data_IF_059169890209
#
_entry.id   IF_059169890209
#
_cell.length_a   1.000
_cell.length_b   1.000
_cell.length_c   1.000
_cell.angle_alpha   90.00
_cell.angle_beta   90.00
_cell.angle_gamma   90.00
#
_symmetry.space_group_name_H-M   'P 1'
#
loop_
_entity.id
_entity.type
_entity.pdbx_description
1 polymer ?
#
# COMPACT_ATOMS: atom_id res chain seq x y z
N UNK A 1 12.47 16.84 8.82
CA UNK A 1 12.20 18.49 9.05
C UNK A 1 10.89 18.47 8.19
N UNK A 2 9.95 19.11 9.03
CA UNK A 2 8.63 18.98 8.71
C UNK A 2 8.15 20.20 7.94
N UNK A 3 6.69 19.93 7.10
CA UNK A 3 7.04 21.05 5.75
C UNK A 3 7.01 22.51 6.10
N UNK A 4 6.41 22.66 7.03
CA UNK A 4 6.25 24.35 7.46
C UNK A 4 8.09 24.69 7.68
N UNK A 5 9.12 24.13 8.39
CA UNK A 5 10.06 24.42 8.43
C UNK A 5 10.79 24.64 7.24
N UNK A 6 10.77 23.73 6.31
CA UNK A 6 11.32 23.51 4.65
C UNK A 6 10.60 24.93 3.65
N UNK A 7 9.38 25.21 3.97
CA UNK A 7 9.19 26.50 3.04
C UNK A 7 9.48 28.03 4.17
N UNK A 8 9.40 28.11 5.47
CA UNK A 8 10.39 29.19 5.98
C UNK A 8 11.77 29.10 5.64
N UNK A 9 12.52 28.20 5.55
CA UNK A 9 13.97 27.95 5.60
C UNK A 9 14.37 28.27 3.82
N UNK A 10 13.50 27.84 2.95
CA UNK A 10 13.57 28.24 1.51
C UNK A 10 13.73 29.89 1.17
N UNK A 11 12.78 30.23 2.00
CA UNK A 11 12.32 31.76 1.87
C UNK A 11 13.17 32.20 2.57
N UNK A 12 13.67 32.01 3.48
CA UNK A 12 15.24 32.74 4.00
C UNK A 12 16.78 33.10 3.10
N UNK A 13 16.48 31.72 2.38
CA UNK A 13 18.06 31.38 1.02
C UNK A 13 17.24 32.58 -0.15
N UNK A 14 16.24 32.24 -0.47
CA UNK A 14 15.99 33.36 -1.48
C UNK A 14 15.97 35.24 -1.23
N UNK A 15 15.61 35.29 0.10
CA UNK A 15 16.18 36.46 0.67
C UNK A 15 17.49 37.02 0.76
N UNK A 16 18.77 35.90 0.89
CA UNK A 16 19.94 36.01 1.28
C UNK A 16 20.40 36.03 -0.04
N UNK A 17 20.06 35.38 -1.19
CA UNK A 17 20.27 35.34 -2.60
C UNK A 17 20.32 36.98 -3.23
N UNK A 18 19.04 37.56 -3.17
CA UNK A 18 19.04 38.88 -3.43
C UNK A 18 19.65 39.64 -2.88
N UNK A 19 19.84 39.74 -1.62
CA UNK A 19 20.80 40.34 -1.03
C UNK A 19 22.38 40.38 -1.32
N UNK A 20 23.12 38.92 -1.29
CA UNK A 20 23.93 38.92 -2.51
C UNK A 20 24.11 39.17 -3.39
N UNK A 21 23.54 38.65 -4.29
CA UNK A 21 23.70 39.27 -5.36
C UNK A 21 23.41 41.18 -5.71
N UNK A 22 22.81 41.73 -5.00
CA UNK A 22 22.88 43.25 -4.78
C UNK A 22 24.10 43.71 -4.60
N UNK A 23 24.91 43.08 -3.59
CA UNK A 23 26.13 43.40 -3.14
C UNK A 23 27.25 42.94 -3.82
N UNK A 24 26.97 42.58 -5.07
CA UNK A 24 28.15 41.31 -5.84
C UNK A 24 28.87 40.44 -5.19
N UNK A 25 28.51 39.69 -4.30
CA UNK A 25 28.87 38.64 -3.40
C UNK A 25 28.92 37.57 -4.27
N UNK A 26 29.59 36.58 -3.57
CA UNK A 26 29.32 34.94 -4.13
C UNK A 26 28.60 34.33 -3.79
N UNK A 27 27.31 33.86 -4.19
CA UNK A 27 26.37 33.29 -4.30
C UNK A 27 25.34 32.08 -4.63
N UNK A 28 26.84 31.26 -5.36
CA UNK A 28 25.98 30.55 -6.12
C UNK A 28 26.10 29.11 -5.35
N UNK A 29 26.81 28.79 -3.79
CA UNK A 29 25.77 27.92 -2.57
C UNK A 29 25.11 28.47 -2.42
N UNK A 30 24.22 29.33 -2.47
CA UNK A 30 22.75 29.42 -1.86
C UNK A 30 21.69 29.27 -3.08
N UNK A 31 22.49 29.61 -4.66
CA UNK A 31 22.00 29.36 -5.67
C UNK A 31 21.43 27.44 -5.52
N UNK A 32 22.39 26.89 -5.44
CA UNK A 32 22.54 25.42 -5.35
C UNK A 32 21.78 24.77 -4.81
N UNK A 33 21.55 25.39 -3.37
CA UNK A 33 20.97 24.61 -2.01
C UNK A 33 19.31 25.15 -2.44
N UNK A 34 19.15 26.33 -3.10
CA UNK A 34 17.60 26.59 -3.43
C UNK A 34 17.13 25.91 -4.62
N UNK A 35 18.35 25.07 -5.79
CA UNK A 35 17.80 24.34 -6.86
C UNK A 35 17.44 22.76 -6.15
N UNK A 36 18.40 22.12 -5.47
CA UNK A 36 18.38 21.29 -4.87
C UNK A 36 17.14 21.10 -3.85
N UNK A 37 16.93 22.08 -2.88
CA UNK A 37 15.03 21.89 -2.40
C UNK A 37 14.20 22.19 -2.98
N UNK A 38 14.19 22.69 -4.30
CA UNK A 38 12.97 22.57 -5.27
C UNK A 38 12.84 21.19 -5.97
N UNK A 39 14.12 20.52 -6.43
CA UNK A 39 14.22 19.32 -7.08
C UNK A 39 13.76 18.02 -6.20
N UNK A 40 13.54 18.54 -4.76
CA UNK A 40 13.60 17.72 -3.49
C UNK A 40 12.47 17.69 -3.34
N UNK A 41 11.60 18.54 -3.48
CA UNK A 41 9.88 19.36 -3.35
C UNK A 41 8.73 18.47 -4.14
N UNK A 42 9.48 18.56 -6.03
CA UNK A 42 8.95 17.71 -7.19
C UNK A 42 8.45 16.72 -6.73
N UNK A 43 10.49 16.05 -6.37
CA UNK A 43 10.38 14.05 -5.99
C UNK A 43 8.89 14.02 -5.27
N UNK A 44 8.98 14.78 -3.98
CA UNK A 44 8.30 14.51 -3.14
C UNK A 44 6.71 14.55 -3.23
N UNK A 45 6.47 15.23 -4.21
CA UNK A 45 5.12 15.61 -4.73
C UNK A 45 4.63 14.29 -5.71
N UNK A 46 5.63 14.06 -6.57
CA UNK A 46 5.48 12.70 -7.72
C UNK A 46 5.23 11.22 -6.67
N UNK A 47 6.40 10.82 -5.40
CA UNK A 47 5.94 10.09 -4.45
C UNK A 47 4.44 10.20 -4.12
N UNK A 48 4.18 11.58 -3.61
CA UNK A 48 3.37 11.42 -2.72
C UNK A 48 1.78 10.98 -3.43
N UNK A 49 1.85 11.65 -4.78
CA UNK A 49 0.47 10.95 -5.68
C UNK A 49 0.86 9.81 -6.03
N UNK A 50 1.54 9.25 -6.72
CA UNK A 50 1.74 7.98 -6.78
C UNK A 50 1.46 6.81 -5.85
N UNK A 51 1.78 7.41 -4.33
CA UNK A 51 1.03 6.63 -3.47
C UNK A 51 -0.39 6.71 -2.73
N UNK A 52 -0.68 7.81 -2.76
CA UNK A 52 -1.94 8.60 -2.66
C UNK A 52 -3.00 7.53 -4.32
N UNK A 53 -2.93 7.28 -5.51
CA UNK A 53 -3.43 6.63 -6.10
C UNK A 53 -3.06 5.11 -5.68
N UNK A 54 -2.25 4.73 -5.33
CA UNK A 54 -1.90 3.26 -4.73
C UNK A 54 -2.91 2.96 -3.45
N UNK A 55 -3.08 3.90 -2.90
CA UNK A 55 -4.10 4.13 -1.50
C UNK A 55 -5.36 3.90 -1.76
N UNK A 56 -5.68 4.33 -2.67
CA UNK A 56 -7.39 4.50 -3.32
C UNK A 56 -7.46 2.94 -3.92
N UNK A 57 -6.47 2.83 -4.93
CA UNK A 57 -6.72 1.18 -5.09
C UNK A 57 -7.08 -0.07 -3.94
N UNK A 58 -6.18 0.49 -3.14
CA UNK A 58 -6.01 -0.67 -2.14
C UNK A 58 -7.08 -0.55 -1.28
N UNK A 59 -7.81 0.97 -1.28
CA UNK A 59 -9.35 0.87 -0.46
C UNK A 59 -10.30 0.23 -1.62
N UNK A 60 -10.45 0.58 -2.92
CA UNK A 60 -11.45 -0.40 -3.74
C UNK A 60 -11.52 -1.53 -3.70
N UNK A 61 -10.30 -1.99 -3.31
CA UNK A 61 -9.76 -3.35 -3.56
C UNK A 61 -10.54 -4.21 -2.09
N UNK A 62 -10.29 -3.00 -1.01
CA UNK A 62 -11.18 -3.18 -0.04
C UNK A 62 -12.62 -3.61 0.17
N UNK A 63 -13.01 -2.61 -0.39
CA UNK A 63 -14.59 -2.02 -0.08
C UNK A 63 -15.24 -3.33 -1.24
N UNK A 64 -14.29 -3.40 -2.72
CA UNK A 64 -14.65 -4.91 -3.08
C UNK A 64 -15.14 -5.81 -2.59
N UNK A 65 -14.15 -6.74 -1.85
CA UNK A 65 -13.91 -7.86 -1.15
C UNK A 65 -15.02 -7.98 0.08
N UNK A 66 -14.86 -6.27 0.93
CA UNK A 66 -15.75 -6.35 1.78
C UNK A 66 -17.87 -6.47 1.09
N UNK A 67 -17.90 -6.05 0.09
CA UNK A 67 -19.54 -6.21 -0.17
C UNK A 67 -19.53 -7.55 -0.71
N UNK A 68 -18.49 -8.36 -0.97
CA UNK A 68 -18.88 -9.72 -1.31
C UNK A 68 -19.75 -10.60 0.07
N UNK A 69 -20.85 -11.37 -0.35
CA UNK A 69 -21.51 -12.18 0.64
C UNK A 69 -20.63 -13.02 1.36
N UNK A 70 -19.74 -13.10 2.09
CA UNK A 70 -18.95 -14.36 2.84
C UNK A 70 -19.48 -15.26 3.26
N UNK A 71 -20.87 -14.93 4.21
CA UNK A 71 -21.65 -15.74 4.87
C UNK A 71 -22.15 -16.76 3.56
N UNK A 72 -21.52 -18.18 3.91
CA UNK A 72 -21.96 -19.51 2.76
C UNK A 72 -23.68 -19.60 3.40
N UNK A 73 -24.30 -19.06 3.18
CA UNK A 73 -25.81 -19.08 3.62
C UNK A 73 -26.55 -20.55 3.46
N UNK A 74 -26.23 -21.27 2.42
CA UNK A 74 -26.56 -22.71 1.77
C UNK A 74 -25.29 -23.81 1.62
N UNK A 75 -25.34 -25.10 2.24
CA UNK A 75 -24.94 -26.06 2.05
C UNK A 75 -25.47 -27.15 0.68
N UNK A 76 -24.38 -26.43 0.11
CA UNK A 76 -24.85 -27.10 -1.67
C UNK A 76 -24.37 -28.49 -1.49
N UNK A 77 -24.93 -29.60 -1.10
CA UNK A 77 -24.24 -30.98 -1.50
C UNK A 77 -23.54 -31.11 -2.32
N UNK A 78 -24.06 -30.43 -3.85
CA UNK A 78 -23.76 -30.67 -5.28
C UNK A 78 -22.42 -30.63 -5.17
N UNK A 79 -22.39 -29.04 -4.87
CA UNK A 79 -21.13 -28.23 -4.81
C UNK A 79 -19.87 -28.97 -3.95
N UNK A 80 -20.27 -29.25 -2.29
CA UNK A 80 -19.30 -30.21 -1.48
C UNK A 80 -18.87 -31.37 -2.16
N UNK A 81 -19.60 -32.50 -2.81
CA UNK A 81 -19.48 -33.36 -3.69
C UNK A 81 -18.18 -33.17 -4.49
N UNK A 82 -18.37 -32.31 -5.41
CA UNK A 82 -17.63 -31.34 -6.47
C UNK A 82 -16.20 -31.25 -5.69
N UNK A 83 -15.81 -30.90 -4.15
CA UNK A 83 -15.04 -30.34 -3.58
C UNK A 83 -13.76 -31.44 -3.30
N UNK A 84 -14.75 -32.05 -2.39
CA UNK A 84 -13.83 -34.12 -2.36
C UNK A 84 -13.00 -34.32 -3.76
N UNK A 85 -11.96 -35.05 -3.27
CA UNK A 85 -11.02 -36.19 -3.66
C UNK A 85 -11.48 -37.13 -3.68
N UNK A 86 -11.53 -37.61 -2.43
CA UNK A 86 -12.05 -38.69 -1.78
C UNK A 86 -11.85 -39.10 -0.56
N UNK A 87 -12.80 -40.39 -0.16
CA UNK A 87 -13.26 -40.41 1.43
C UNK A 87 -12.31 -41.59 2.29
N UNK A 88 -11.58 -41.49 3.02
CA UNK A 88 -11.38 -43.03 3.35
C UNK A 88 -11.53 -43.18 4.93
N UNK A 89 -12.00 -44.64 4.74
CA UNK A 89 -12.82 -45.20 5.87
C UNK A 89 -11.66 -46.07 6.55
N UNK A 90 -11.83 -46.08 8.20
CA UNK A 90 -11.18 -46.70 8.72
C UNK A 90 -11.95 -47.44 9.90
N UNK A 91 -11.40 -47.76 10.99
CA UNK A 91 -12.48 -48.22 12.00
C UNK A 91 -12.74 -47.53 13.04
N UNK A 92 -12.20 -46.44 13.46
CA UNK A 92 -12.96 -45.71 14.13
C UNK A 92 -13.36 -44.29 13.71
N UNK A 93 -12.69 -43.93 12.50
CA UNK A 93 -13.06 -42.51 11.95
C UNK A 93 -13.04 -42.40 10.63
N UNK A 94 -13.23 -41.47 9.72
CA UNK A 94 -13.14 -41.68 8.42
C UNK A 94 -12.16 -40.24 7.87
N UNK A 95 -11.27 -40.09 7.03
CA UNK A 95 -10.86 -38.95 6.33
C UNK A 95 -11.29 -38.31 4.91
N UNK A 96 -11.79 -37.10 5.16
CA UNK A 96 -12.24 -36.34 4.02
C UNK A 96 -11.24 -35.80 3.35
N UNK A 97 -10.98 -36.05 2.03
CA UNK A 97 -9.25 -35.24 1.42
C UNK A 97 -10.30 -34.58 -0.12
N UNK A 98 -10.07 -33.03 -0.19
CA UNK A 98 -10.34 -31.99 -0.58
C UNK A 98 -9.40 -31.72 -1.77
N UNK A 99 -10.26 -31.30 -2.82
CA UNK A 99 -9.56 -31.19 -3.98
C UNK A 99 -8.06 -29.98 -3.78
N UNK A 100 -8.45 -29.48 -2.61
CA UNK A 100 -7.27 -28.22 -2.20
C UNK A 100 -6.03 -28.51 -1.53
N UNK A 101 -6.25 -29.88 -1.00
CA UNK A 101 -5.35 -30.40 -0.39
C UNK A 101 -5.59 -30.37 1.41
N UNK A 102 -6.22 -30.00 1.41
CA UNK A 102 -6.86 -30.04 3.19
C UNK A 102 -7.59 -31.31 3.52
N UNK A 103 -7.34 -31.78 4.47
CA UNK A 103 -7.66 -33.21 4.90
C UNK A 103 -8.54 -33.08 6.22
N UNK A 104 -9.78 -33.67 6.50
CA UNK A 104 -10.18 -33.25 7.65
C UNK A 104 -10.53 -35.15 8.32
N UNK A 105 -10.18 -34.87 9.15
CA UNK A 105 -10.62 -36.62 10.54
C UNK A 105 -12.23 -36.34 10.90
N UNK A 106 -12.94 -37.06 10.90
CA UNK A 106 -14.68 -37.03 11.40
C UNK A 106 -14.21 -38.50 12.43
N UNK A 107 -14.38 -38.43 13.88
CA UNK A 107 -14.65 -39.00 14.42
C UNK A 107 -15.64 -39.23 14.84
N UNK A 108 -16.44 -40.70 15.46
CA UNK A 108 -17.60 -40.84 15.78
C UNK A 108 -18.05 -39.99 17.35
#
# INVERSE_FOLDING_TARGET
ATPVTTIVYHNKLQKELIKKANNKQDYNAIADEIFRLKEQKEKAAVDSHSREESMKRIKELQDFIGQQATEVTDFDEELVRRLIEKVTVFTDHFTVEFKSGVSVDITE
#
